data_IF_922798185622
#
_entry.id   IF_922798185622
#
_cell.length_a   1.000
_cell.length_b   1.000
_cell.length_c   1.000
_cell.angle_alpha   90.00
_cell.angle_beta   90.00
_cell.angle_gamma   90.00
#
_symmetry.space_group_name_H-M   'P 1'
#
loop_
_entity.id
_entity.type
_entity.pdbx_description
1 polymer ?
#
# COMPACT_ATOMS: atom_id res chain seq x y z
N UNK A 1 -24.38 -16.76 -11.85
CA UNK A 1 -22.78 -16.69 -10.99
C UNK A 1 -21.72 -16.49 -12.14
N UNK A 2 -21.82 -17.26 -12.89
CA UNK A 2 -20.83 -16.70 -14.10
C UNK A 2 -20.47 -15.39 -14.57
N UNK A 3 -22.08 -14.78 -14.62
CA UNK A 3 -22.28 -13.54 -15.19
C UNK A 3 -21.38 -12.12 -14.37
N UNK A 4 -21.48 -12.26 -13.18
CA UNK A 4 -20.62 -11.88 -11.95
C UNK A 4 -18.77 -11.86 -12.33
N UNK A 5 -18.89 -13.40 -12.10
CA UNK A 5 -17.36 -13.49 -12.21
C UNK A 5 -16.40 -13.42 -13.69
N UNK A 6 -16.93 -13.24 -14.08
CA UNK A 6 -16.46 -13.43 -15.75
C UNK A 6 -16.18 -11.51 -15.93
N UNK A 7 -16.29 -10.47 -15.08
CA UNK A 7 -16.20 -9.55 -15.56
C UNK A 7 -15.51 -8.32 -14.00
N UNK A 8 -14.63 -8.27 -14.24
CA UNK A 8 -13.94 -7.73 -12.97
C UNK A 8 -14.55 -7.01 -11.98
N UNK A 9 -15.02 -6.09 -12.86
CA UNK A 9 -15.62 -4.79 -11.70
C UNK A 9 -17.06 -5.82 -11.04
N UNK A 10 -17.83 -6.48 -11.77
CA UNK A 10 -18.51 -6.96 -11.16
C UNK A 10 -18.39 -7.67 -10.10
N UNK A 11 -17.16 -8.34 -10.55
CA UNK A 11 -16.53 -9.71 -9.04
C UNK A 11 -16.53 -8.47 -7.99
N UNK A 12 -15.34 -7.20 -8.03
CA UNK A 12 -15.04 -6.42 -7.13
C UNK A 12 -16.37 -5.97 -6.55
N UNK A 13 -16.99 -5.46 -7.19
CA UNK A 13 -18.94 -5.23 -6.43
C UNK A 13 -19.43 -6.02 -5.67
N UNK A 14 -19.22 -7.03 -5.96
CA UNK A 14 -19.78 -8.35 -5.65
C UNK A 14 -18.99 -8.61 -4.32
N UNK A 15 -18.19 -8.29 -4.13
CA UNK A 15 -17.14 -8.77 -3.10
C UNK A 15 -17.15 -7.31 -1.90
N UNK A 16 -17.72 -6.23 -2.64
CA UNK A 16 -17.69 -4.77 -1.84
C UNK A 16 -18.72 -5.04 -1.01
N UNK A 17 -20.47 -5.55 -1.82
CA UNK A 17 -21.54 -6.19 -1.41
C UNK A 17 -21.37 -7.11 0.13
N UNK A 18 -20.75 -8.25 -0.39
CA UNK A 18 -20.35 -9.19 0.69
C UNK A 18 -19.97 -8.56 2.06
N UNK A 19 -18.83 -7.97 1.76
CA UNK A 19 -18.62 -6.81 3.09
C UNK A 19 -19.15 -6.10 3.62
N UNK A 20 -19.93 -5.05 2.80
CA UNK A 20 -21.20 -4.27 3.43
C UNK A 20 -22.54 -5.11 4.31
N UNK A 21 -22.61 -6.53 3.55
CA UNK A 21 -23.57 -7.75 4.50
C UNK A 21 -22.83 -7.65 5.55
N UNK A 22 -21.80 -8.14 5.42
CA UNK A 22 -20.75 -8.80 6.52
C UNK A 22 -21.15 -7.49 7.45
N UNK A 23 -20.81 -6.42 7.43
CA UNK A 23 -20.59 -5.21 8.74
C UNK A 23 -22.39 -4.88 9.10
N UNK A 24 -23.35 -4.79 8.19
CA UNK A 24 -24.64 -5.01 8.51
C UNK A 24 -25.12 -6.15 9.61
N UNK A 25 -24.75 -7.62 9.26
CA UNK A 25 -24.70 -8.62 10.32
C UNK A 25 -24.08 -8.54 11.67
N UNK A 26 -23.11 -7.70 11.62
CA UNK A 26 -21.88 -7.57 12.65
C UNK A 26 -22.76 -6.71 13.51
N UNK A 27 -23.77 -5.76 13.26
CA UNK A 27 -24.11 -4.48 13.67
C UNK A 27 -25.46 -4.95 14.47
N UNK A 28 -26.47 -5.90 13.56
CA UNK A 28 -27.73 -6.34 13.43
C UNK A 28 -27.49 -7.77 15.18
N UNK A 29 -26.75 -8.37 14.70
CA UNK A 29 -26.37 -9.60 15.73
C UNK A 29 -25.92 -9.11 16.45
N UNK A 30 -24.98 -7.96 16.88
CA UNK A 30 -24.27 -7.74 17.83
C UNK A 30 -25.07 -6.12 18.73
N UNK A 31 -26.85 -6.13 18.45
CA UNK A 31 -27.18 -5.26 18.82
C UNK A 31 -26.72 -3.42 18.75
N UNK A 32 -26.22 -3.37 18.03
CA UNK A 32 -25.26 -2.09 17.59
C UNK A 32 -26.39 -1.12 17.55
N UNK A 33 -26.47 -0.42 18.26
CA UNK A 33 -27.39 1.05 18.10
C UNK A 33 -26.41 1.91 16.65
N UNK A 34 -27.70 1.82 16.09
CA UNK A 34 -27.19 2.38 14.25
C UNK A 34 -26.77 3.68 14.61
N UNK A 35 -27.12 4.54 15.07
CA UNK A 35 -26.64 6.30 15.47
C UNK A 35 -24.70 6.10 16.14
N UNK A 36 -24.86 4.90 16.93
CA UNK A 36 -23.79 5.07 17.23
C UNK A 36 -22.40 3.99 16.88
N UNK A 37 -22.94 3.62 15.64
CA UNK A 37 -22.36 3.04 14.62
C UNK A 37 -21.98 3.66 13.69
N UNK A 38 -22.70 4.57 13.02
CA UNK A 38 -21.85 5.87 12.20
C UNK A 38 -22.02 7.23 12.47
N UNK A 39 -22.35 7.22 13.77
CA UNK A 39 -21.89 8.96 14.55
C UNK A 39 -20.64 8.51 15.16
N UNK A 40 -20.15 7.78 15.16
CA UNK A 40 -18.45 7.60 16.39
C UNK A 40 -17.50 7.44 15.19
N UNK A 41 -16.37 8.16 16.37
CA UNK A 41 -14.70 8.36 15.66
C UNK A 41 -14.32 7.16 15.46
N UNK A 42 -14.99 5.53 16.09
CA UNK A 42 -14.28 4.71 16.08
C UNK A 42 -14.93 3.85 14.95
N UNK A 43 -15.94 3.95 14.54
CA UNK A 43 -16.51 3.14 13.21
C UNK A 43 -15.91 3.64 12.14
N UNK A 44 -15.31 5.09 12.02
CA UNK A 44 -14.89 5.76 10.74
C UNK A 44 -13.60 5.14 10.68
N UNK A 45 -13.10 4.90 11.54
CA UNK A 45 -11.82 4.57 11.93
C UNK A 45 -11.80 2.89 11.77
N UNK A 46 -12.17 2.07 12.05
CA UNK A 46 -12.43 0.91 11.84
C UNK A 46 -13.08 0.74 10.16
N UNK A 47 -13.61 1.57 9.32
CA UNK A 47 -13.89 1.72 7.49
C UNK A 47 -12.35 2.04 7.14
N UNK A 48 -11.80 3.15 7.62
CA UNK A 48 -10.31 3.85 7.12
C UNK A 48 -9.30 2.43 7.49
N UNK A 49 -8.83 1.69 8.34
CA UNK A 49 -8.46 0.41 8.77
C UNK A 49 -8.58 0.04 8.11
N UNK A 50 -9.90 -1.27 7.38
CA UNK A 50 -9.84 -1.53 6.12
C UNK A 50 -9.90 -1.16 5.03
N UNK A 51 -9.83 -0.11 4.54
CA UNK A 51 -9.54 0.41 3.26
C UNK A 51 -7.46 0.97 3.59
N UNK A 52 -7.31 1.14 4.29
CA UNK A 52 -5.88 1.06 4.49
C UNK A 52 -4.97 -0.54 4.64
N UNK A 53 -5.86 -1.27 4.99
CA UNK A 53 -5.06 -2.99 5.06
C UNK A 53 -5.54 -3.62 3.41
N UNK A 54 -6.71 -2.75 2.90
CA UNK A 54 -6.36 -3.05 1.64
C UNK A 54 -5.78 -2.82 0.32
N UNK A 55 -5.45 -1.46 0.51
CA UNK A 55 -4.37 -0.57 -0.10
C UNK A 55 -3.49 -1.11 0.26
N UNK A 56 -2.74 -1.35 0.93
CA UNK A 56 -1.61 -1.86 1.65
C UNK A 56 -1.16 -3.32 1.06
N UNK A 57 -1.85 -4.50 1.05
CA UNK A 57 -2.34 -5.49 0.40
C UNK A 57 -1.75 -5.21 -0.70
N UNK A 58 -2.70 -4.46 -1.77
CA UNK A 58 -2.63 -4.24 -3.09
C UNK A 58 -0.66 -3.41 -3.49
N UNK A 59 -0.46 -2.55 -2.33
CA UNK A 59 0.73 -1.89 -3.01
C UNK A 59 2.02 -2.71 -2.39
N UNK A 60 2.14 -3.53 -1.04
CA UNK A 60 3.09 -4.45 -1.20
C UNK A 60 3.03 -5.85 -1.86
N UNK A 61 1.84 -6.44 -2.27
CA UNK A 61 1.70 -7.30 -3.11
C UNK A 61 2.13 -6.95 -4.69
N UNK A 62 2.04 -5.44 -5.23
CA UNK A 62 2.99 -5.06 -6.52
C UNK A 62 4.60 -5.13 -6.06
N UNK A 63 4.67 -4.56 -4.97
CA UNK A 63 6.12 -4.63 -4.48
C UNK A 63 7.13 -5.38 -4.99
N UNK A 64 6.34 -6.99 -4.61
CA UNK A 64 6.69 -8.32 -4.52
C UNK A 64 6.87 -8.85 -5.86
N UNK A 65 5.64 -8.14 -6.25
CA UNK A 65 5.48 -8.86 -8.11
C UNK A 65 6.71 -8.23 -9.03
N UNK A 66 7.04 -7.32 -8.65
CA UNK A 66 7.92 -6.18 -9.12
C UNK A 66 9.02 -6.59 -8.81
N UNK A 67 9.82 -7.45 -7.61
CA UNK A 67 10.87 -7.73 -7.26
C UNK A 67 11.41 -9.32 -7.60
N UNK A 68 10.15 -9.82 -7.22
CA UNK A 68 10.29 -11.35 -7.15
C UNK A 68 10.11 -11.84 -8.53
N UNK A 69 9.17 -10.87 -9.80
CA UNK A 69 8.59 -11.93 -10.84
C UNK A 69 9.46 -11.07 -12.13
N UNK A 70 8.60 -9.84 -11.58
CA UNK A 70 8.96 -9.20 -12.86
C UNK A 70 10.48 -8.71 -13.16
N UNK A 71 11.28 -8.61 -12.59
CA UNK A 71 12.54 -7.59 -12.45
C UNK A 71 13.77 -8.80 -12.87
N UNK A 72 13.27 -10.41 -12.35
CA UNK A 72 13.70 -11.36 -12.73
C UNK A 72 13.95 -12.38 -13.56
N UNK A 73 12.36 -12.29 -14.85
CA UNK A 73 12.06 -12.59 -15.91
C UNK A 73 12.17 -11.81 -17.08
N UNK A 74 12.30 -10.29 -16.55
CA UNK A 74 12.43 -9.63 -17.98
C UNK A 74 14.07 -9.92 -18.77
N UNK A 75 14.79 -10.33 -18.14
CA UNK A 75 15.73 -10.27 -18.89
C UNK A 75 16.27 -11.49 -19.38
N UNK A 76 15.18 -12.94 -19.62
CA UNK A 76 15.06 -13.87 -19.35
C UNK A 76 13.95 -14.17 -21.03
N UNK A 77 13.30 -13.07 -21.24
CA UNK A 77 12.44 -13.01 -22.39
C UNK A 77 12.98 -12.61 -23.51
N UNK A 78 12.81 -12.67 -25.01
CA UNK A 78 13.09 -12.40 -26.11
C UNK A 78 12.88 -11.18 -26.27
N UNK A 79 14.18 -10.42 -27.12
CA UNK A 79 13.90 -9.01 -27.06
C UNK A 79 12.90 -8.49 -28.08
N UNK A 80 11.98 -9.39 -28.85
CA UNK A 80 11.01 -8.76 -29.55
C UNK A 80 9.48 -9.15 -28.64
N UNK A 81 9.69 -9.73 -27.48
CA UNK A 81 8.60 -10.16 -27.10
C UNK A 81 8.61 -9.17 -25.39
N UNK A 82 9.88 -8.22 -24.88
CA UNK A 82 9.92 -7.42 -24.26
C UNK A 82 9.07 -6.33 -24.37
N UNK A 83 9.04 -5.64 -25.17
CA UNK A 83 7.67 -4.63 -25.92
C UNK A 83 6.12 -5.27 -24.75
N UNK A 84 5.57 -6.37 -25.47
CA UNK A 84 4.19 -6.43 -24.37
C UNK A 84 4.34 -6.31 -23.06
N UNK A 85 5.35 -6.70 -22.22
CA UNK A 85 5.57 -6.21 -20.82
C UNK A 85 5.53 -5.17 -20.67
N UNK A 86 6.97 -4.66 -21.04
CA UNK A 86 7.55 -2.74 -21.00
C UNK A 86 5.92 -1.97 -21.72
N UNK A 87 5.05 -2.15 -22.79
CA UNK A 87 4.66 -1.34 -22.90
C UNK A 87 3.26 -1.31 -22.11
N UNK A 88 2.51 -2.80 -22.13
CA UNK A 88 1.02 -2.80 -21.44
C UNK A 88 0.89 -3.53 -20.58
N UNK A 89 1.58 -4.20 -20.15
CA UNK A 89 1.74 -4.67 -18.62
C UNK A 89 2.33 -3.64 -17.69
N UNK A 90 3.35 -3.16 -17.52
CA UNK A 90 4.10 -2.49 -16.39
C UNK A 90 4.08 -0.83 -16.24
N UNK A 91 3.44 -0.50 -16.94
CA UNK A 91 2.42 0.97 -17.42
C UNK A 91 1.39 0.44 -16.22
N UNK A 92 0.66 -0.26 -16.67
CA UNK A 92 -1.08 -0.25 -15.77
C UNK A 92 -0.77 -0.54 -14.30
N UNK A 93 0.22 -1.72 -14.29
CA UNK A 93 0.56 -2.14 -12.95
C UNK A 93 1.02 -1.08 -12.32
N UNK A 94 1.95 -0.51 -13.07
CA UNK A 94 2.92 0.78 -12.36
C UNK A 94 1.94 1.78 -11.30
N UNK A 95 0.54 2.26 -12.62
CA UNK A 95 -0.45 2.91 -12.26
C UNK A 95 -1.34 2.46 -10.84
N UNK A 96 -1.42 1.12 -10.49
CA UNK A 96 -2.05 0.39 -9.33
C UNK A 96 -1.06 0.55 -8.37
N UNK A 97 0.09 0.51 -8.33
CA UNK A 97 1.30 0.12 -7.25
C UNK A 97 1.15 2.11 -6.74
N UNK A 98 1.26 3.22 -7.53
CA UNK A 98 1.50 4.50 -6.79
C UNK A 98 0.39 4.81 -6.57
N UNK A 99 -0.80 4.74 -6.93
CA UNK A 99 -1.99 5.06 -6.38
C UNK A 99 -2.33 4.01 -5.12
N UNK A 100 -2.20 2.55 -4.92
CA UNK A 100 -2.72 2.07 -4.09
C UNK A 100 -1.48 2.47 -2.80
N UNK A 101 -0.11 3.24 -3.09
CA UNK A 101 0.92 3.63 -2.59
C UNK A 101 0.20 4.78 -1.28
N UNK A 102 -0.51 5.76 -2.20
CA UNK A 102 -1.22 7.21 -1.57
C UNK A 102 -2.44 6.67 -1.17
N UNK A 103 -2.88 5.67 -1.28
CA UNK A 103 -4.12 5.55 -0.84
C UNK A 103 -3.55 4.64 0.89
N UNK A 104 -3.04 3.85 1.34
CA UNK A 104 -2.37 3.26 2.28
C UNK A 104 -1.86 4.71 3.20
N UNK A 105 -1.13 5.67 2.39
CA UNK A 105 -0.42 6.34 3.20
C UNK A 105 -1.47 7.84 3.82
N UNK A 106 -2.54 7.87 2.71
CA UNK A 106 -4.30 9.25 3.05
C UNK A 106 -4.57 7.95 4.17
N UNK A 107 -5.25 7.27 4.12
CA UNK A 107 -5.71 6.03 4.92
C UNK A 107 -5.41 5.92 6.17
N UNK A 108 -3.83 5.63 6.36
CA UNK A 108 -3.30 5.67 7.30
C UNK A 108 -3.02 7.08 8.39
N UNK A 109 -2.69 7.64 7.82
CA UNK A 109 -3.00 8.78 8.63
C UNK A 109 -4.16 9.46 9.59
N UNK A 110 -5.61 9.16 7.98
CA UNK A 110 -6.35 9.04 8.67
C UNK A 110 -7.00 8.80 10.17
N UNK A 111 -6.62 7.36 9.87
CA UNK A 111 -6.71 6.21 10.88
C UNK A 111 -5.86 6.67 12.24
N UNK A 112 -4.70 6.94 12.35
CA UNK A 112 -4.24 7.56 13.33
C UNK A 112 -4.24 8.77 13.85
N UNK A 113 -4.69 9.45 13.27
CA UNK A 113 -5.67 10.92 13.42
C UNK A 113 -7.05 10.52 13.92
N UNK A 114 -8.32 9.69 13.62
CA UNK A 114 -8.64 9.37 14.02
C UNK A 114 -8.98 8.73 15.68
N UNK A 115 -8.03 7.84 15.61
CA UNK A 115 -7.86 7.27 17.19
C UNK A 115 -6.81 7.76 17.68
N UNK A 116 -6.38 9.27 17.27
CA UNK A 116 -5.57 10.40 18.16
C UNK A 116 -3.91 9.64 18.56
N UNK A 117 -3.36 8.93 18.02
CA UNK A 117 -2.04 8.80 18.35
C UNK A 117 -1.29 9.12 17.43
N UNK A 118 -1.54 9.91 16.49
CA UNK A 118 -0.48 10.49 15.02
C UNK A 118 0.53 11.09 15.56
N UNK A 119 0.41 12.51 16.51
CA UNK A 119 1.61 12.72 16.86
C UNK A 119 2.50 11.82 17.32
N UNK A 120 1.72 11.10 18.48
CA UNK A 120 2.44 10.24 19.55
C UNK A 120 3.58 9.14 18.88
N UNK A 121 3.02 8.73 18.04
CA UNK A 121 3.35 7.69 16.54
C UNK A 121 4.49 8.22 16.03
N UNK A 122 4.30 9.74 14.92
CA UNK A 122 5.66 10.29 14.93
C UNK A 122 7.17 10.97 15.82
N UNK A 123 6.37 10.91 16.89
CA UNK A 123 7.34 10.85 17.83
C UNK A 123 7.92 9.55 18.03
N UNK A 124 7.66 8.66 17.61
CA UNK A 124 8.57 7.19 17.88
C UNK A 124 7.61 6.96 19.21
N UNK A 125 6.64 6.96 20.00
CA UNK A 125 6.33 6.57 21.52
C UNK A 125 6.83 7.87 22.33
N UNK A 126 7.58 9.09 22.63
CA UNK A 126 8.22 9.69 23.36
C UNK A 126 7.64 11.10 23.56
N UNK A 127 6.23 11.07 23.48
CA UNK A 127 5.62 12.44 23.43
C UNK A 127 5.25 12.69 24.83
N UNK A 128 5.20 11.49 25.61
CA UNK A 128 4.46 11.56 27.05
C UNK A 128 5.07 10.97 27.87
N UNK A 129 6.07 10.03 27.52
CA UNK A 129 6.68 8.64 28.34
C UNK A 129 7.21 7.85 27.06
N UNK A 130 8.25 7.03 27.36
CA UNK A 130 7.91 5.75 26.18
C UNK A 130 6.96 4.42 25.64
N UNK A 131 6.25 4.53 24.97
CA UNK A 131 5.04 3.63 24.49
C UNK A 131 5.85 2.62 23.91
N UNK A 132 5.55 1.79 24.30
CA UNK A 132 6.09 0.21 23.19
C UNK A 132 4.92 -0.32 22.11
N UNK A 133 3.81 -0.14 21.86
CA UNK A 133 3.15 -0.05 21.09
C UNK A 133 3.05 1.04 19.91
N UNK A 134 2.80 2.20 20.56
CA UNK A 134 3.15 3.57 19.63
C UNK A 134 4.47 3.85 18.87
N UNK A 135 5.50 3.31 19.50
CA UNK A 135 7.10 2.86 19.11
C UNK A 135 6.70 2.14 17.76
N UNK A 136 6.34 0.51 17.91
CA UNK A 136 6.28 -0.05 16.71
C UNK A 136 4.83 0.30 15.65
N UNK A 137 4.00 1.20 15.56
CA UNK A 137 3.41 1.55 14.77
C UNK A 137 4.19 2.91 14.33
N UNK A 138 4.57 3.74 15.12
CA UNK A 138 5.25 4.79 14.75
C UNK A 138 6.50 4.53 13.96
N UNK A 139 7.37 3.40 14.27
CA UNK A 139 8.64 3.04 13.01
C UNK A 139 7.70 2.56 11.36
N UNK A 140 6.72 2.10 11.51
CA UNK A 140 5.53 1.08 10.51
C UNK A 140 5.37 2.67 9.49
N UNK A 141 4.92 3.47 10.27
CA UNK A 141 4.41 4.99 9.53
C UNK A 141 5.53 5.90 8.88
N UNK A 142 6.71 5.56 9.59
CA UNK A 142 8.10 6.17 9.20
C UNK A 142 8.65 5.57 7.74
N UNK A 143 8.69 4.15 8.18
CA UNK A 143 8.91 3.47 7.32
C UNK A 143 7.55 3.08 5.63
N UNK A 144 7.08 3.48 5.98
CA UNK A 144 5.71 3.69 5.06
C UNK A 144 5.78 5.31 4.30
N UNK A 145 6.02 6.16 5.01
CA UNK A 145 6.20 7.25 4.96
C UNK A 145 7.66 7.61 3.52
N UNK A 146 8.76 6.93 3.91
CA UNK A 146 9.91 6.82 3.42
C UNK A 146 9.24 5.72 1.98
N UNK A 147 9.18 5.09 1.80
CA UNK A 147 8.73 4.05 0.89
C UNK A 147 7.89 4.61 -0.18
N UNK A 148 6.54 5.28 0.57
CA UNK A 148 5.61 6.12 -0.51
C UNK A 148 6.48 7.27 -1.08
N UNK A 149 7.33 8.41 -0.36
CA UNK A 149 7.92 9.19 -0.84
C UNK A 149 8.65 8.44 -2.13
N UNK A 150 9.73 7.51 -1.92
CA UNK A 150 10.85 6.84 -2.91
C UNK A 150 9.97 6.49 -3.90
N UNK A 151 8.20 5.73 -3.61
CA UNK A 151 7.35 5.39 -5.34
C UNK A 151 6.73 6.53 -6.02
N UNK A 152 6.77 8.12 -5.26
CA UNK A 152 6.48 9.05 -5.96
C UNK A 152 7.42 9.91 -6.51
N UNK A 153 9.00 10.21 -5.82
CA UNK A 153 9.51 11.03 -6.16
C UNK A 153 10.80 10.71 -6.77
N UNK A 154 10.95 9.19 -6.82
CA UNK A 154 12.09 8.91 -6.90
C UNK A 154 11.81 7.88 -8.44
N UNK A 155 11.25 6.50 -7.88
CA UNK A 155 10.98 5.44 -8.57
C UNK A 155 10.09 5.64 -9.88
N UNK A 156 8.73 6.55 -9.75
CA UNK A 156 7.92 7.02 -10.83
C UNK A 156 8.65 7.91 -11.97
N UNK A 157 9.06 8.68 -11.30
CA UNK A 157 10.07 9.91 -12.34
C UNK A 157 10.66 8.90 -13.03
N UNK A 158 11.78 8.03 -12.82
CA UNK A 158 12.76 7.04 -14.09
C UNK A 158 11.70 6.40 -14.45
N UNK A 159 10.96 5.80 -13.69
CA UNK A 159 10.20 4.87 -14.85
C UNK A 159 9.18 5.25 -15.88
N UNK A 160 8.84 6.40 -15.82
CA UNK A 160 8.32 7.31 -17.00
C UNK A 160 9.32 7.62 -17.92
N UNK A 161 10.92 8.08 -17.50
CA UNK A 161 11.65 7.89 -18.27
C UNK A 161 12.40 6.41 -18.87
N UNK A 162 12.28 5.63 -18.12
CA UNK A 162 12.97 3.98 -18.38
C UNK A 162 12.21 3.53 -19.68
N UNK A 163 10.63 3.57 -19.41
CA UNK A 163 9.42 3.18 -20.39
C UNK A 163 9.27 3.48 -21.48
N UNK A 164 9.21 5.10 -21.30
CA UNK A 164 8.84 6.30 -22.20
C UNK A 164 7.25 6.53 -22.26
N UNK A 165 7.20 6.09 -20.96
CA UNK A 165 5.18 6.19 -20.40
C UNK A 165 4.70 7.68 -21.19
N UNK A 166 3.67 7.42 -22.11
CA UNK A 166 2.72 8.44 -22.91
C UNK A 166 3.47 9.19 -23.45
N UNK A 167 4.73 9.02 -24.39
CA UNK A 167 5.85 9.12 -25.28
C UNK A 167 6.32 10.57 -24.58
N UNK A 168 6.09 10.46 -23.34
CA UNK A 168 6.78 11.61 -22.39
C UNK A 168 8.27 12.03 -22.37
N UNK A 169 9.13 11.22 -23.28
CA UNK A 169 10.25 11.31 -23.52
C UNK A 169 11.16 10.78 -24.59
N UNK A 170 10.32 11.02 -25.74
CA UNK A 170 10.79 9.82 -27.38
C UNK A 170 12.41 10.38 -27.57
N UNK A 171 13.18 11.09 -27.64
CA UNK A 171 14.21 11.53 -27.86
C UNK A 171 15.06 11.50 -26.41
N UNK A 172 15.07 10.76 -25.42
CA UNK A 172 15.66 10.16 -24.69
C UNK A 172 16.91 9.31 -25.09
N UNK A 173 18.05 9.49 -24.59
CA UNK A 173 19.19 8.88 -25.42
C UNK A 173 19.45 7.38 -24.30
N UNK A 174 19.68 6.08 -24.97
CA UNK A 174 19.54 5.21 -24.41
C UNK A 174 20.49 4.98 -23.28
N UNK A 175 21.10 5.72 -23.22
CA UNK A 175 21.99 5.43 -21.84
C UNK A 175 21.84 6.25 -20.60
N UNK A 176 20.44 7.39 -20.96
CA UNK A 176 19.82 7.93 -20.00
C UNK A 176 18.59 7.24 -19.59
N UNK A 177 18.16 6.29 -20.63
CA UNK A 177 16.68 5.33 -20.05
C UNK A 177 17.72 4.42 -18.99
N UNK A 178 18.28 3.62 -19.19
CA UNK A 178 18.94 2.87 -18.42
C UNK A 178 19.57 3.14 -17.01
N UNK A 179 20.27 4.18 -16.90
CA UNK A 179 20.35 4.75 -16.20
C UNK A 179 19.05 4.87 -15.02
N UNK A 180 18.10 5.82 -15.54
CA UNK A 180 16.74 5.89 -15.22
C UNK A 180 16.05 4.69 -14.74
N UNK A 181 15.93 3.45 -15.33
CA UNK A 181 15.76 2.08 -15.24
C UNK A 181 16.47 1.40 -13.94
N UNK A 182 17.91 1.91 -13.89
CA UNK A 182 18.66 1.45 -12.69
C UNK A 182 18.36 1.94 -11.43
N UNK A 183 18.05 3.11 -11.39
CA UNK A 183 17.63 3.96 -10.56
C UNK A 183 16.11 3.72 -9.79
N UNK A 184 15.25 3.45 -10.61
CA UNK A 184 13.90 2.69 -10.13
C UNK A 184 14.30 1.52 -9.78
N UNK A 185 14.96 0.46 -10.13
CA UNK A 185 15.12 -1.00 -9.86
C UNK A 185 15.96 -0.66 -8.35
N UNK A 186 17.06 0.15 -8.37
CA UNK A 186 17.50 0.09 -6.60
C UNK A 186 16.46 0.88 -5.57
N UNK A 187 15.99 1.70 -6.01
CA UNK A 187 14.98 2.02 -5.28
C UNK A 187 13.57 1.51 -4.83
N UNK A 188 12.95 0.52 -5.62
CA UNK A 188 12.78 -0.39 -5.74
C UNK A 188 12.41 -1.58 -4.56
N UNK A 189 14.27 -2.39 -4.68
CA UNK A 189 14.75 -3.06 -3.61
C UNK A 189 14.63 -2.41 -2.42
N UNK A 190 15.31 -0.79 -2.58
CA UNK A 190 15.22 -0.56 -1.16
C UNK A 190 13.44 -0.55 -0.60
N UNK A 191 12.71 -0.45 -1.15
CA UNK A 191 11.53 -0.02 -0.38
C UNK A 191 11.00 -1.98 -0.10
N UNK A 192 11.28 -2.58 -0.88
CA UNK A 192 11.59 -4.23 -0.41
C UNK A 192 12.08 -4.56 1.06
N UNK A 193 13.13 -4.41 1.27
CA UNK A 193 13.75 -3.79 1.92
C UNK A 193 12.81 -4.02 3.40
N UNK A 194 12.82 -2.43 2.85
CA UNK A 194 12.35 -1.68 4.41
C UNK A 194 10.48 -1.98 4.42
N UNK A 195 9.91 -2.87 3.77
CA UNK A 195 8.80 -3.54 3.61
C UNK A 195 9.08 -4.95 4.61
N UNK A 196 9.59 -5.35 5.31
CA UNK A 196 9.73 -6.56 5.96
C UNK A 196 9.62 -5.68 7.22
N UNK A 197 10.66 -5.24 7.56
CA UNK A 197 10.20 -4.65 9.20
C UNK A 197 8.86 -3.48 9.38
N UNK A 198 8.40 -3.01 7.96
CA UNK A 198 7.53 -2.25 8.11
C UNK A 198 6.10 -3.17 8.73
N UNK A 199 5.83 -4.01 7.99
CA UNK A 199 4.89 -5.26 8.04
C UNK A 199 5.10 -6.09 9.30
N UNK A 200 6.55 -6.16 10.00
CA UNK A 200 5.97 -6.23 11.42
C UNK A 200 5.96 -5.20 12.44
N UNK A 201 6.30 -3.94 12.11
CA UNK A 201 6.00 -3.16 12.77
C UNK A 201 4.61 -2.53 13.15
N UNK A 202 4.09 -2.88 11.69
CA UNK A 202 2.40 -2.56 11.59
C UNK A 202 1.65 -3.50 11.94
N UNK A 203 2.17 -5.11 12.21
CA UNK A 203 1.40 -6.09 13.35
C UNK A 203 2.06 -6.23 14.64
N UNK A 204 2.77 -5.42 15.06
CA UNK A 204 3.69 -5.62 16.21
C UNK A 204 2.90 -4.56 17.24
N UNK A 205 2.21 -3.38 16.57
CA UNK A 205 1.57 -2.57 17.60
C UNK A 205 0.41 -3.24 18.28
N UNK A 206 -0.62 -4.46 17.82
CA UNK A 206 -0.99 -4.80 18.60
C UNK A 206 -1.13 -6.08 19.05
N UNK A 207 0.43 -6.15 19.51
CA UNK A 207 0.83 -7.08 20.81
C UNK A 207 1.26 -6.39 21.82
N UNK A 208 0.59 -6.42 22.97
CA UNK A 208 0.36 -5.66 24.22
C UNK A 208 1.19 -6.01 24.98
N UNK A 209 2.64 -5.64 24.53
CA UNK A 209 4.05 -5.53 25.15
C UNK A 209 3.78 -4.95 26.63
N UNK A 210 3.28 -5.44 27.41
CA UNK A 210 3.34 -4.54 28.84
C UNK A 210 1.62 -4.30 29.55
N UNK A 211 0.68 -4.97 28.87
CA UNK A 211 -0.79 -5.21 29.87
C UNK A 211 -1.14 -6.51 29.84
N UNK A 212 0.26 -7.45 30.52
CA UNK A 212 -0.52 -8.63 30.64
C UNK A 212 -0.95 -8.76 32.13
N UNK A 213 -1.98 -7.73 32.08
CA UNK A 213 -3.16 -7.94 33.82
C UNK A 213 -4.00 -9.13 33.01
N UNK A 214 -3.57 -10.41 33.01
CA UNK A 214 -3.93 -11.51 32.80
C UNK A 214 -3.79 -12.60 34.35
#
# INVERSE_FOLDING_TARGET
>A
MAIILTNLYRTVAAGIVLALVLLAAVIVLGEVDIGSAFGGRITWAYLFVWIHVASGVMWIGLLYYFNFVQMIQMPKIPAEQKPAVSKFIAPEVLWWFRWAAMSTIVTGLIVAWLRGYLHDAYMLGFADGFDVPTFFIGVGMWLGTIMWFNVWFVIWPNQKKALNINNAYPDLPQAQKDRAARLAMLFSRTNMMLSIPLLLAMTGGGLNYGNSGL
#
